data_IF_780722945135
#
_entry.id   IF_780722945135
#
_cell.length_a   1.000
_cell.length_b   1.000
_cell.length_c   1.000
_cell.angle_alpha   90.00
_cell.angle_beta   90.00
_cell.angle_gamma   90.00
#
_symmetry.space_group_name_H-M   'P 1'
#
loop_
_entity.id
_entity.type
_entity.pdbx_description
1 polymer ?
#
# COMPACT_ATOMS: atom_id res chain seq x y z
N UNK A 1 4.41 -0.56 -1.82
CA UNK A 1 3.09 0.01 -0.98
C UNK A 1 2.25 -0.84 -1.28
N UNK A 2 0.71 -0.96 -1.00
CA UNK A 2 0.13 -1.81 -0.75
C UNK A 2 -1.61 -1.55 -1.02
N UNK A 3 -2.74 -2.27 -1.08
CA UNK A 3 -3.97 -2.12 -1.08
C UNK A 3 -4.11 -1.64 0.10
N UNK A 4 -3.88 -1.38 1.15
CA UNK A 4 -4.79 -0.78 2.44
C UNK A 4 -4.70 1.04 2.11
N UNK A 5 -6.39 1.34 2.47
CA UNK A 5 -6.87 2.59 2.74
C UNK A 5 -5.51 3.73 2.75
N UNK A 6 -4.60 2.89 3.74
CA UNK A 6 -3.90 4.25 4.17
C UNK A 6 -2.29 4.31 4.07
N UNK A 7 -2.36 3.78 2.82
CA UNK A 7 -1.28 3.69 1.43
C UNK A 7 -2.04 4.32 0.39
N UNK A 8 -3.31 4.60 -0.14
CA UNK A 8 -3.52 5.34 -1.08
C UNK A 8 -4.50 6.41 -0.91
N UNK A 9 -5.35 6.36 0.17
CA UNK A 9 -6.37 7.14 0.50
C UNK A 9 -6.28 8.58 0.69
N UNK A 10 -4.60 9.13 0.71
CA UNK A 10 -4.17 10.66 0.79
C UNK A 10 -4.14 11.16 -0.93
N UNK A 11 -4.48 10.28 -2.22
CA UNK A 11 -3.75 10.40 -2.96
C UNK A 11 -4.40 12.00 -3.88
N UNK A 12 -5.39 12.15 -4.05
CA UNK A 12 -6.09 13.46 -3.61
C UNK A 12 -5.34 14.55 -3.21
N UNK A 13 -4.44 14.24 -2.09
CA UNK A 13 -3.84 15.37 -1.39
C UNK A 13 -2.74 15.76 -1.98
N UNK A 14 -2.46 14.90 -3.12
CA UNK A 14 -0.56 14.93 -3.72
C UNK A 14 -1.26 15.19 -5.57
N UNK A 15 -2.27 14.62 -6.12
CA UNK A 15 -2.59 14.99 -7.38
C UNK A 15 -3.92 15.41 -7.23
N UNK A 16 -4.02 15.80 -8.28
CA UNK A 16 -5.78 15.96 -8.88
C UNK A 16 -5.93 15.20 -9.89
N UNK A 17 -7.29 14.45 -10.22
CA UNK A 17 -7.49 13.71 -11.30
C UNK A 17 -7.28 14.16 -12.34
N UNK A 18 -7.75 14.74 -12.59
CA UNK A 18 -6.95 15.42 -14.29
C UNK A 18 -5.53 15.40 -14.76
N UNK A 19 -4.25 14.93 -13.59
CA UNK A 19 -3.46 14.67 -14.05
C UNK A 19 -3.05 13.38 -14.14
N UNK A 20 -3.67 12.73 -14.01
CA UNK A 20 -3.42 11.09 -14.09
C UNK A 20 -3.19 11.01 -15.87
N UNK A 21 -2.37 9.58 -15.72
CA UNK A 21 -1.80 9.39 -17.03
C UNK A 21 -3.12 8.22 -17.30
N UNK A 22 -3.46 8.16 -18.90
CA UNK A 22 -4.22 7.38 -19.45
C UNK A 22 -4.10 5.83 -19.21
N UNK A 23 -4.72 5.25 -18.84
CA UNK A 23 -4.55 3.73 -18.75
C UNK A 23 -4.48 3.17 -19.51
N UNK A 24 -4.69 3.29 -21.00
CA UNK A 24 -4.60 3.08 -22.07
C UNK A 24 -3.93 3.24 -23.21
N UNK A 25 -2.86 3.92 -22.57
CA UNK A 25 -1.46 4.38 -23.05
C UNK A 25 -0.47 2.88 -22.72
N UNK A 26 0.35 3.16 -23.67
CA UNK A 26 1.80 2.46 -22.87
C UNK A 26 2.59 3.20 -21.67
N UNK A 27 3.14 2.19 -20.87
CA UNK A 27 4.08 3.36 -20.21
C UNK A 27 4.72 4.22 -20.65
N UNK A 28 5.60 4.06 -21.32
CA UNK A 28 6.33 5.01 -22.18
C UNK A 28 5.41 6.30 -22.59
N UNK A 29 4.18 5.76 -23.21
CA UNK A 29 3.67 7.07 -23.76
C UNK A 29 2.60 7.96 -22.57
N UNK A 30 2.40 7.27 -21.43
CA UNK A 30 2.27 7.81 -20.20
C UNK A 30 2.96 9.04 -19.90
N UNK A 31 4.53 8.44 -19.77
CA UNK A 31 5.80 9.12 -19.06
C UNK A 31 5.90 10.65 -20.12
N UNK A 32 5.69 10.06 -21.59
CA UNK A 32 5.79 11.08 -22.74
C UNK A 32 4.58 11.96 -22.49
N UNK A 33 3.60 11.99 -21.93
CA UNK A 33 2.31 12.72 -21.80
C UNK A 33 2.40 13.79 -21.12
N UNK A 34 3.45 14.23 -20.27
CA UNK A 34 3.12 15.02 -19.48
C UNK A 34 2.54 14.73 -18.03
N UNK A 35 1.60 13.93 -17.69
CA UNK A 35 0.86 13.31 -16.99
C UNK A 35 1.47 12.72 -15.94
N UNK A 36 0.64 12.58 -14.77
CA UNK A 36 1.32 11.44 -13.75
C UNK A 36 0.57 9.98 -13.68
N UNK A 37 1.69 9.18 -14.05
CA UNK A 37 1.26 7.66 -13.97
C UNK A 37 1.11 7.42 -12.24
N UNK A 38 -0.14 6.56 -12.25
CA UNK A 38 -0.91 5.95 -11.28
C UNK A 38 -0.12 4.03 -11.08
N UNK A 39 1.23 4.02 -10.40
CA UNK A 39 1.42 2.36 -10.67
C UNK A 39 1.49 1.43 -9.24
N UNK A 40 1.06 0.54 -9.54
CA UNK A 40 0.41 -0.15 -8.71
C UNK A 40 1.21 -1.34 -8.70
N UNK A 41 0.97 -2.74 -7.82
CA UNK A 41 0.98 -4.11 -7.77
C UNK A 41 0.02 -4.39 -8.76
N UNK A 42 -0.38 -5.76 -9.41
CA UNK A 42 -1.45 -6.22 -10.16
C UNK A 42 -2.24 -6.54 -8.79
N UNK A 43 -3.77 -6.57 -9.34
CA UNK A 43 -4.60 -6.93 -8.40
C UNK A 43 -5.00 -5.83 -7.06
N UNK A 44 -4.05 -4.44 -7.39
CA UNK A 44 -4.02 -3.72 -6.38
C UNK A 44 -6.04 -2.46 -6.35
N UNK A 45 -6.76 -2.75 -7.36
CA UNK A 45 -7.99 -1.97 -7.50
C UNK A 45 -8.89 -3.34 -7.03
N UNK A 46 -8.70 -4.77 -7.48
CA UNK A 46 -9.88 -5.36 -6.72
C UNK A 46 -9.83 -5.79 -5.06
N UNK A 47 -8.47 -5.94 -4.90
CA UNK A 47 -8.14 -5.98 -2.98
C UNK A 47 -8.69 -4.66 -2.25
N UNK A 48 -8.27 -3.34 -3.25
CA UNK A 48 -8.49 -2.70 -2.31
C UNK A 48 -10.47 -2.44 -2.43
N UNK A 49 -11.01 -2.25 -3.74
CA UNK A 49 -12.63 -2.18 -3.47
C UNK A 49 -13.46 -3.42 -2.98
N UNK A 50 -12.45 -4.81 -2.87
CA UNK A 50 -13.05 -5.87 -1.45
C UNK A 50 -13.03 -5.48 -0.16
N UNK A 51 -12.14 -4.83 -0.23
CA UNK A 51 -11.49 -4.29 1.21
C UNK A 51 -12.59 -3.09 2.34
N UNK A 52 -12.56 -2.11 1.48
CA UNK A 52 -12.84 -1.09 1.53
C UNK A 52 -14.55 -0.79 1.45
N UNK A 53 -15.27 -1.15 0.04
CA UNK A 53 -16.16 -1.38 -0.04
C UNK A 53 -16.88 -2.59 -0.09
N UNK A 54 -16.62 -3.66 -0.41
CA UNK A 54 -17.32 -4.69 0.50
C UNK A 54 -17.13 -5.42 1.38
N UNK A 55 -16.23 -5.39 2.24
CA UNK A 55 -15.91 -5.21 3.33
C UNK A 55 -16.18 -4.13 4.33
N UNK A 56 -15.95 -2.79 3.83
CA UNK A 56 -16.08 -1.88 4.66
C UNK A 56 -16.65 -1.56 5.52
N UNK A 57 -18.14 -1.52 5.81
CA UNK A 57 -19.09 -1.39 6.77
C UNK A 57 -18.64 -2.34 8.15
N UNK A 58 -18.44 -3.64 7.74
CA UNK A 58 -17.75 -4.94 8.51
C UNK A 58 -16.96 -4.40 9.37
N UNK A 59 -15.66 -3.94 8.30
CA UNK A 59 -14.14 -3.74 8.98
C UNK A 59 -14.50 -2.72 9.54
N UNK A 60 -15.30 -1.56 9.45
CA UNK A 60 -14.88 0.14 10.03
C UNK A 60 -15.69 0.19 11.73
N UNK A 61 -16.64 -1.54 11.41
CA UNK A 61 -17.38 -1.65 12.76
C UNK A 61 -16.33 -1.71 13.73
N UNK A 62 -15.58 -3.22 13.25
CA UNK A 62 -14.92 -3.67 14.19
C UNK A 62 -13.52 -3.00 14.33
N UNK A 63 -13.03 -2.02 13.57
CA UNK A 63 -12.11 -1.14 13.87
C UNK A 63 -12.09 -0.35 14.78
N UNK A 64 -13.22 0.05 15.40
CA UNK A 64 -13.80 0.66 16.75
C UNK A 64 -13.14 0.10 18.05
N UNK A 65 -13.21 -1.26 17.76
CA UNK A 65 -12.58 -1.95 18.71
C UNK A 65 -11.44 -2.41 19.00
N UNK A 66 -10.48 -2.38 17.60
CA UNK A 66 -9.43 -2.80 17.50
C UNK A 66 -8.23 -1.38 17.90
N UNK A 67 -8.90 -0.52 17.51
CA UNK A 67 -7.89 0.96 17.48
C UNK A 67 -8.73 1.92 19.14
N UNK A 68 -9.78 1.24 19.67
CA UNK A 68 -10.42 2.32 20.75
C UNK A 68 -10.59 2.99 20.15
N UNK A 69 -11.22 3.78 19.01
CA UNK A 69 -11.19 4.96 18.35
C UNK A 69 -12.78 5.60 19.14
N UNK A 70 -13.62 4.94 19.64
CA UNK A 70 -14.17 5.78 20.33
C UNK A 70 -14.32 5.78 21.69
N UNK A 71 -12.80 5.27 22.36
CA UNK A 71 -12.74 5.87 23.58
C UNK A 71 -12.01 7.15 24.18
N UNK A 72 -12.23 7.53 24.72
CA UNK A 72 -11.53 9.06 25.50
C UNK A 72 -10.01 9.05 25.40
N UNK A 73 -9.28 9.56 24.80
CA UNK A 73 -7.65 9.95 25.56
C UNK A 73 -7.67 10.19 27.09
N UNK A 74 -6.87 9.21 27.38
CA UNK A 74 -6.52 9.75 29.07
C UNK A 74 -5.89 8.30 29.50
N UNK A 75 -5.62 8.11 30.36
CA UNK A 75 -5.16 6.56 31.51
C UNK A 75 -6.24 6.15 31.60
N UNK A 76 -7.83 6.29 31.64
CA UNK A 76 -9.17 5.22 31.58
C UNK A 76 -9.51 5.21 30.64
N UNK A 77 -8.94 5.57 29.18
CA UNK A 77 -9.22 5.00 28.04
C UNK A 77 -8.18 4.53 27.43
N UNK A 78 -8.05 5.47 25.93
CA UNK A 78 -6.75 4.96 25.26
C UNK A 78 -5.64 5.85 25.23
N UNK A 79 -4.55 5.58 25.11
CA UNK A 79 -2.99 6.53 25.10
C UNK A 79 -2.60 6.59 23.52
N UNK A 80 -2.74 5.05 23.25
CA UNK A 80 -2.74 5.02 21.36
C UNK A 80 -3.56 4.25 20.47
N UNK A 81 -3.15 3.86 19.69
CA UNK A 81 -4.09 2.98 19.10
C UNK A 81 -2.96 1.46 18.22
N UNK A 82 -1.83 1.76 18.98
CA UNK A 82 -1.29 0.63 18.26
C UNK A 82 -0.24 0.95 17.12
N UNK A 83 -0.99 1.91 16.33
CA UNK A 83 -0.27 2.23 15.08
C UNK A 83 0.35 3.77 14.98
N UNK A 84 -0.32 4.36 16.41
CA UNK A 84 0.43 5.97 16.63
C UNK A 84 -0.82 6.48 17.35
N UNK A 85 -0.97 7.79 17.75
CA UNK A 85 -1.47 8.06 18.43
C UNK A 85 -3.05 8.50 18.17
N UNK A 86 -3.41 8.49 16.73
CA UNK A 86 -4.00 8.60 16.42
C UNK A 86 -4.62 8.19 14.41
N UNK A 87 -5.51 8.12 13.87
CA UNK A 87 -5.21 8.35 12.72
C UNK A 87 -5.86 9.69 11.82
N UNK A 88 -5.74 9.54 10.48
CA UNK A 88 -6.25 11.31 9.67
C UNK A 88 -7.42 11.14 9.64
N UNK A 89 -8.35 12.07 10.13
CA UNK A 89 -10.03 12.51 9.63
C UNK A 89 -9.93 13.04 8.03
N UNK A 90 -8.72 12.71 7.42
CA UNK A 90 -9.07 13.30 6.11
C UNK A 90 -10.05 12.87 5.51
N UNK A 91 -10.31 13.65 4.23
CA UNK A 91 -11.06 12.79 3.14
C UNK A 91 -9.87 11.43 2.71
N UNK A 92 -10.62 10.48 2.46
CA UNK A 92 -10.02 9.05 1.57
C UNK A 92 -10.80 8.83 0.40
N UNK A 93 -9.56 9.17 -0.75
CA UNK A 93 -9.90 9.21 -1.52
C UNK A 93 -9.34 7.93 -2.70
N UNK A 94 -9.42 7.50 -3.89
CA UNK A 94 -9.03 6.78 -4.71
C UNK A 94 -8.96 6.55 -6.32
N UNK A 95 -7.87 6.47 -6.84
CA UNK A 95 -7.60 6.62 -8.49
C UNK A 95 -7.30 5.26 -8.64
N UNK A 96 -7.94 4.79 -9.59
CA UNK A 96 -7.60 3.51 -10.36
C UNK A 96 -5.93 3.81 -11.10
N UNK A 97 -5.41 2.55 -10.69
CA UNK A 97 -3.92 2.71 -11.75
C UNK A 97 -4.07 3.06 -12.86
N UNK A 98 -2.85 3.64 -13.16
CA UNK A 98 -2.81 3.64 -14.87
C UNK A 98 -2.30 2.99 -15.55
N UNK A 99 -0.97 1.70 -14.58
CA UNK A 99 -0.17 1.15 -14.89
C UNK A 99 0.19 -0.05 -13.51
N UNK A 100 0.34 -1.48 -14.50
CA UNK A 100 0.08 -2.36 -12.74
C UNK A 100 1.93 -3.36 -13.04
N UNK A 101 2.35 -3.00 -12.00
CA UNK A 101 3.58 -3.82 -12.48
C UNK A 101 2.81 -5.87 -12.07
N UNK A 102 3.32 -6.62 -12.93
CA UNK A 102 3.19 -7.40 -13.06
C UNK A 102 3.28 -8.66 -12.75
N UNK A 103 5.21 -8.18 -13.15
CA UNK A 103 6.22 -9.27 -12.41
C UNK A 103 7.48 -8.54 -11.55
N UNK A 104 7.94 -9.38 -10.76
CA UNK A 104 9.07 -8.96 -9.76
C UNK A 104 10.26 -9.19 -10.72
N UNK A 105 11.23 -7.82 -10.66
CA UNK A 105 12.50 -7.67 -11.88
C UNK A 105 12.11 -6.49 -12.37
N UNK A 106 10.11 -5.97 -12.82
CA UNK A 106 10.43 -5.17 -13.76
C UNK A 106 11.05 -3.82 -13.43
N UNK A 107 11.43 -3.19 -14.37
CA UNK A 107 12.08 -1.90 -14.15
C UNK A 107 11.43 -0.14 -14.44
N UNK A 108 11.10 0.86 -14.01
CA UNK A 108 10.95 1.65 -15.12
C UNK A 108 11.85 2.97 -14.42
N UNK A 109 11.77 4.25 -15.97
CA UNK A 109 12.59 5.25 -15.18
C UNK A 109 11.62 6.21 -15.08
N UNK A 110 11.27 6.92 -13.95
CA UNK A 110 10.09 8.03 -14.29
C UNK A 110 11.25 9.09 -13.50
N UNK A 111 11.19 10.43 -14.20
CA UNK A 111 11.89 11.31 -13.93
C UNK A 111 13.12 11.52 -14.07
N UNK A 112 13.62 10.82 -14.65
CA UNK A 112 15.41 10.10 -13.99
C UNK A 112 15.41 9.49 -12.97
N UNK A 113 14.59 9.22 -12.41
CA UNK A 113 14.66 8.05 -11.36
C UNK A 113 14.55 6.53 -11.73
N UNK A 114 15.51 5.58 -11.41
CA UNK A 114 15.33 4.24 -12.02
C UNK A 114 14.68 3.42 -10.68
N UNK A 115 13.75 2.80 -10.72
CA UNK A 115 12.93 1.84 -10.24
C UNK A 115 13.01 0.28 -10.40
N UNK A 116 13.27 -0.56 -9.30
CA UNK A 116 12.84 -2.14 -9.75
C UNK A 116 11.79 -2.12 -8.70
N UNK A 117 10.57 -3.17 -8.87
CA UNK A 117 10.10 -3.47 -8.54
C UNK A 117 9.98 -5.27 -7.81
N UNK A 118 9.48 -5.35 -6.58
CA UNK A 118 9.63 -7.02 -6.12
C UNK A 118 8.46 -7.21 -5.55
N UNK A 119 7.50 -8.02 -6.58
CA UNK A 119 6.00 -8.53 -6.35
C UNK A 119 6.04 -9.38 -4.75
N UNK A 120 5.08 -9.18 -3.99
CA UNK A 120 5.12 -9.58 -2.38
C UNK A 120 3.47 -9.89 -1.91
N UNK A 121 2.44 -10.52 -2.69
CA UNK A 121 1.62 -10.81 -2.20
C UNK A 121 1.39 -11.29 -1.58
N UNK A 122 0.26 -11.04 -0.17
CA UNK A 122 -0.41 -11.77 0.32
C UNK A 122 0.35 -11.66 1.65
N UNK A 123 1.58 -10.77 1.67
CA UNK A 123 1.85 -10.76 2.74
C UNK A 123 1.56 -9.49 3.73
N UNK A 124 1.58 -8.12 3.51
CA UNK A 124 0.86 -7.55 5.02
C UNK A 124 -0.54 -7.03 3.92
N UNK A 125 -0.53 -6.96 2.74
CA UNK A 125 -2.04 -7.26 1.93
C UNK A 125 -1.76 -7.93 0.67
N UNK A 126 -2.83 -8.74 -0.16
CA UNK A 126 -2.92 -9.19 -0.84
C UNK A 126 -2.06 -8.68 -2.28
N UNK A 127 -2.45 -7.59 -2.34
CA UNK A 127 -1.33 -7.13 -3.66
C UNK A 127 -0.44 -5.67 -3.08
N UNK A 128 0.63 -6.28 -2.98
CA UNK A 128 1.87 -5.41 -1.96
C UNK A 128 2.94 -5.49 -3.50
N UNK A 129 3.71 -4.42 -2.84
CA UNK A 129 5.14 -4.42 -3.88
C UNK A 129 6.22 -3.83 -3.08
N UNK A 130 7.52 -4.54 -3.12
CA UNK A 130 8.24 -3.37 -2.54
C UNK A 130 9.12 -2.69 -3.80
N UNK A 131 9.83 -1.31 -3.30
CA UNK A 131 10.29 -0.56 -4.59
C UNK A 131 11.82 -0.31 -4.29
N UNK A 132 12.77 -0.91 -5.01
CA UNK A 132 14.26 -0.77 -5.06
C UNK A 132 14.47 0.75 -6.07
N UNK A 133 15.14 1.70 -4.98
CA UNK A 133 16.01 2.95 -6.04
C UNK A 133 17.76 2.62 -5.83
N UNK A 134 17.90 1.74 -7.02
CA UNK A 134 19.71 2.00 -7.16
C UNK A 134 20.25 2.93 -6.97
N UNK A 135 20.09 4.10 -7.74
CA UNK A 135 21.01 5.25 -7.64
C UNK A 135 20.93 5.92 -6.00
N UNK A 136 20.15 5.50 -4.96
CA UNK A 136 19.68 6.01 -3.73
C UNK A 136 20.40 4.50 -2.93
N UNK A 137 20.58 3.49 -4.03
CA UNK A 137 20.71 2.78 -2.29
C UNK A 137 19.70 2.10 -1.26
N UNK A 138 18.13 2.67 -1.92
CA UNK A 138 17.30 2.56 -0.82
C UNK A 138 16.21 1.36 -1.37
N UNK A 139 15.53 0.76 -0.45
CA UNK A 139 14.61 -0.34 -0.74
C UNK A 139 13.74 0.13 -0.02
N UNK A 140 12.33 0.53 -0.63
CA UNK A 140 11.34 0.54 0.12
C UNK A 140 10.05 -0.38 0.36
N UNK A 141 9.83 -1.35 1.73
CA UNK A 141 9.34 -2.16 1.85
C UNK A 141 7.76 -1.57 2.82
N UNK A 142 7.94 -0.71 2.86
CA UNK A 142 6.33 -0.49 3.52
C UNK A 142 6.47 -1.22 4.96
N UNK A 143 5.05 -1.95 5.43
CA UNK A 143 5.15 -2.77 6.32
C UNK A 143 6.01 -3.74 6.24
N UNK A 144 6.44 -4.35 5.27
CA UNK A 144 7.23 -6.02 4.93
C UNK A 144 8.60 -6.18 5.90
N UNK A 145 8.64 -4.50 6.15
CA UNK A 145 9.90 -4.48 6.90
C UNK A 145 9.79 -3.16 7.78
N UNK A 146 9.23 -3.74 9.39
CA UNK A 146 9.17 -3.16 10.42
C UNK A 146 10.03 -3.45 11.32
N UNK A 147 10.27 -2.24 12.60
CA UNK A 147 10.83 -2.70 13.72
C UNK A 147 9.84 -3.96 14.79
N UNK A 148 9.17 -3.94 14.54
CA UNK A 148 7.74 -4.82 15.13
C UNK A 148 7.20 -5.85 15.30
N UNK A 149 6.85 -6.98 15.52
CA UNK A 149 6.48 -7.94 15.08
C UNK A 149 4.98 -7.59 14.97
N UNK A 150 4.57 -7.86 13.40
CA UNK A 150 3.82 -7.65 12.83
C UNK A 150 2.57 -8.69 12.44
N UNK A 151 1.78 -8.59 12.97
CA UNK A 151 0.64 -9.35 12.91
C UNK A 151 0.20 -10.35 11.82
N UNK A 152 -0.12 -11.73 11.57
CA UNK A 152 -0.58 -12.60 10.31
C UNK A 152 -2.12 -11.97 10.24
N UNK A 153 -2.50 -11.60 11.04
CA UNK A 153 -4.62 -11.56 10.98
C UNK A 153 -4.81 -10.41 11.57
N UNK A 154 -5.93 -9.57 11.44
CA UNK A 154 -5.98 -8.36 11.94
C UNK A 154 -7.46 -8.58 12.19
N UNK A 155 -8.07 -8.02 13.99
CA UNK A 155 -8.69 -8.00 14.54
C UNK A 155 -10.48 -7.19 13.75
N UNK A 156 -9.39 -6.20 12.90
CA UNK A 156 -10.76 -5.35 12.29
C UNK A 156 -11.26 -6.43 11.00
N UNK A 157 -10.49 -7.38 10.70
CA UNK A 157 -10.70 -8.27 9.59
C UNK A 157 -10.25 -8.01 8.02
N UNK A 158 -9.32 -9.15 7.59
CA UNK A 158 -8.34 -8.81 6.62
C UNK A 158 -8.43 -10.27 6.09
N UNK A 159 -7.98 -10.44 4.80
CA UNK A 159 -7.07 -11.65 4.55
C UNK A 159 -5.73 -11.82 5.20
N UNK A 160 -5.64 -13.47 5.52
CA UNK A 160 -5.14 -13.73 6.33
C UNK A 160 -3.74 -13.60 5.29
N UNK A 161 -2.41 -13.40 6.42
CA UNK A 161 -1.32 -13.34 5.76
C UNK A 161 -0.28 -14.27 5.94
N UNK A 162 0.68 -14.46 4.53
CA UNK A 162 1.20 -15.81 4.54
C UNK A 162 2.55 -15.29 5.27
N UNK A 163 2.77 -15.60 6.53
CA UNK A 163 4.17 -15.55 7.29
C UNK A 163 5.34 -16.37 6.66
N UNK A 164 4.93 -17.60 5.72
CA UNK A 164 6.34 -18.23 5.05
C UNK A 164 6.89 -17.39 3.66
N UNK A 165 5.41 -16.81 3.49
CA UNK A 165 5.96 -16.11 1.55
C UNK A 165 6.20 -14.87 1.98
N UNK A 166 5.92 -13.92 3.26
CA UNK A 166 6.23 -12.62 4.07
C UNK A 166 8.23 -13.03 4.10
N UNK A 167 8.54 -14.02 5.21
CA UNK A 167 9.52 -14.61 5.09
C UNK A 167 10.70 -14.59 3.93
N UNK A 168 10.04 -15.30 2.90
CA UNK A 168 10.88 -15.63 1.78
C UNK A 168 11.11 -14.34 1.08
N UNK A 169 10.14 -13.45 1.12
CA UNK A 169 9.77 -12.54 -0.27
C UNK A 169 11.69 -10.85 1.02
N UNK A 170 11.19 -10.91 2.53
CA UNK A 170 12.22 -10.72 2.48
C UNK A 170 13.73 -11.25 2.39
N UNK A 171 13.98 -12.66 2.84
CA UNK A 171 15.45 -12.84 2.23
C UNK A 171 15.55 -13.19 0.62
N UNK A 172 14.59 -12.86 -0.07
CA UNK A 172 14.81 -12.37 -1.60
C UNK A 172 15.07 -10.99 -1.70
N UNK A 173 14.71 -10.20 -0.85
CA UNK A 173 15.33 -8.56 -1.04
C UNK A 173 16.64 -8.76 -0.73
N UNK A 174 16.61 -8.73 0.65
CA UNK A 174 18.32 -9.27 1.08
C UNK A 174 19.45 -9.67 0.21
N UNK A 175 18.66 -10.94 -0.97
CA UNK A 175 19.68 -11.34 -1.84
C UNK A 175 20.05 -10.56 -3.05
N UNK A 176 18.83 -9.75 -3.29
CA UNK A 176 18.66 -8.74 -4.72
C UNK A 176 19.09 -7.52 -4.54
N UNK A 177 19.34 -7.32 -3.46
CA UNK A 177 19.24 -5.65 -3.24
C UNK A 177 20.36 -4.89 -2.17
#
# INVERSE_FOLDING_TARGET
SHSHADHFGGIAGVMAKEDKADETLSIEDQLASGKIPVITPVGFTEHSVKENVYAGKGMGRRSNYQYGILLTPGVTGKLAQGIGMGQSTGTVSFLTPSYEITQSGEKLTIDGVELEFQLTPGTEAPAEMNTWLPQHKALWMAENCTGTLHNLYTLRGAEVRDGAAWASYITEAISLY
#
